data_IF_644751982324
#
_entry.id   IF_644751982324
#
_cell.length_a   1.000
_cell.length_b   1.000
_cell.length_c   1.000
_cell.angle_alpha   90.00
_cell.angle_beta   90.00
_cell.angle_gamma   90.00
#
_symmetry.space_group_name_H-M   'P 1'
#
loop_
_entity.id
_entity.type
_entity.pdbx_description
1 polymer ?
#
# COMPACT_ATOMS: atom_id res chain seq x y z
N UNK A 1 11.94 -40.89 -1.18
CA UNK A 1 12.58 -40.49 -2.79
C UNK A 1 11.20 -41.15 -3.24
N UNK A 2 10.23 -39.66 -4.08
CA UNK A 2 9.67 -40.09 -4.81
C UNK A 2 8.34 -41.17 -5.44
N UNK A 3 7.08 -41.00 -4.62
CA UNK A 3 6.02 -41.70 -5.55
C UNK A 3 4.39 -40.78 -5.75
N UNK A 4 4.39 -39.81 -4.93
CA UNK A 4 3.29 -38.75 -5.03
C UNK A 4 3.25 -37.84 -6.23
N UNK A 5 3.81 -37.44 -6.56
CA UNK A 5 4.33 -36.39 -7.07
C UNK A 5 4.29 -36.85 -9.06
N UNK A 6 4.46 -38.27 -8.94
CA UNK A 6 4.25 -38.71 -10.25
C UNK A 6 2.88 -39.39 -10.64
N UNK A 7 2.09 -39.65 -9.64
CA UNK A 7 0.83 -40.29 -9.66
C UNK A 7 -0.27 -38.85 -10.65
N UNK A 8 -0.41 -37.88 -9.61
CA UNK A 8 -0.70 -36.12 -10.18
C UNK A 8 -0.33 -35.59 -11.47
N UNK A 9 1.61 -36.17 -12.04
CA UNK A 9 1.62 -35.61 -13.30
C UNK A 9 0.74 -36.08 -14.49
N UNK A 10 0.52 -37.56 -13.64
CA UNK A 10 0.19 -38.91 -15.22
C UNK A 10 -1.43 -38.64 -15.74
N UNK A 11 -2.32 -37.89 -14.36
CA UNK A 11 -3.64 -37.72 -14.36
C UNK A 11 -3.60 -36.26 -15.12
N UNK A 12 -2.97 -35.40 -15.29
CA UNK A 12 -4.00 -34.30 -16.04
C UNK A 12 -3.02 -34.27 -17.17
N UNK A 13 -1.44 -34.70 -17.32
CA UNK A 13 -1.15 -35.57 -18.72
C UNK A 13 -2.46 -36.09 -19.68
N UNK A 14 -3.24 -37.19 -19.21
CA UNK A 14 -4.42 -37.74 -19.33
C UNK A 14 -5.19 -36.61 -19.58
N UNK A 15 -5.33 -36.06 -18.88
CA UNK A 15 -6.80 -34.78 -19.03
C UNK A 15 -6.05 -33.60 -19.86
N UNK A 16 -4.88 -33.55 -20.60
CA UNK A 16 -4.20 -32.71 -21.34
C UNK A 16 -4.62 -32.95 -22.69
N UNK A 17 -4.17 -34.43 -23.23
CA UNK A 17 -4.33 -35.00 -24.49
C UNK A 17 -5.71 -35.33 -24.88
N UNK A 18 -6.67 -35.42 -23.65
CA UNK A 18 -7.96 -35.75 -24.26
C UNK A 18 -8.77 -34.36 -24.31
N UNK A 19 -8.12 -32.93 -23.91
CA UNK A 19 -9.02 -31.83 -24.19
C UNK A 19 -8.18 -31.18 -25.82
N UNK A 20 -6.95 -31.38 -26.40
CA UNK A 20 -5.92 -31.53 -27.71
C UNK A 20 -7.38 -32.45 -28.71
N UNK A 21 -7.76 -33.30 -28.49
CA UNK A 21 -8.30 -34.63 -29.13
C UNK A 21 -9.62 -34.13 -29.36
N UNK A 22 -10.58 -33.45 -28.59
CA UNK A 22 -12.22 -32.44 -28.81
C UNK A 22 -12.10 -31.56 -28.81
N UNK A 23 -11.45 -30.51 -29.06
CA UNK A 23 -11.27 -29.29 -29.54
C UNK A 23 -12.17 -28.29 -29.07
N UNK A 24 -12.38 -28.68 -27.78
CA UNK A 24 -13.23 -28.09 -26.91
C UNK A 24 -12.65 -26.78 -26.13
N UNK A 25 -13.16 -25.77 -26.04
CA UNK A 25 -12.77 -24.66 -25.48
C UNK A 25 -13.08 -24.86 -23.71
N UNK A 26 -13.53 -25.56 -23.04
CA UNK A 26 -14.11 -25.22 -22.35
C UNK A 26 -13.34 -26.64 -20.91
N UNK A 27 -12.09 -26.94 -21.65
CA UNK A 27 -11.22 -27.35 -20.52
C UNK A 27 -9.94 -26.06 -20.07
N UNK A 28 -10.01 -25.08 -20.89
CA UNK A 28 -9.37 -24.08 -20.28
C UNK A 28 -10.18 -22.85 -19.43
N UNK A 29 -11.32 -23.37 -19.34
CA UNK A 29 -12.66 -22.35 -18.45
C UNK A 29 -11.95 -22.56 -16.92
N UNK A 30 -11.72 -24.29 -16.39
CA UNK A 30 -12.14 -25.14 -15.97
C UNK A 30 -10.18 -24.37 -14.68
N UNK A 31 -9.18 -24.78 -15.76
CA UNK A 31 -7.95 -24.03 -15.32
C UNK A 31 -7.81 -22.96 -15.00
N UNK A 32 -9.00 -21.93 -15.42
CA UNK A 32 -8.82 -20.78 -15.33
C UNK A 32 -9.21 -20.00 -13.85
N UNK A 33 -10.45 -20.81 -13.59
CA UNK A 33 -11.02 -20.27 -12.34
C UNK A 33 -10.80 -21.05 -10.92
N UNK A 34 -10.11 -22.11 -10.88
CA UNK A 34 -9.74 -22.82 -9.71
C UNK A 34 -8.44 -22.15 -9.15
N UNK A 35 -7.40 -22.71 -10.27
CA UNK A 35 -6.14 -22.16 -10.26
C UNK A 35 -5.40 -20.89 -9.52
N UNK A 36 -6.46 -19.86 -10.13
CA UNK A 36 -5.65 -18.49 -9.12
C UNK A 36 -6.22 -18.10 -7.79
N UNK A 37 -6.91 -19.13 -7.02
CA UNK A 37 -7.63 -19.33 -6.15
C UNK A 37 -6.70 -20.66 -5.26
N UNK A 38 -6.31 -21.55 -5.52
CA UNK A 38 -5.29 -22.18 -5.23
C UNK A 38 -4.07 -21.82 -4.83
N UNK A 39 -3.22 -21.31 -5.86
CA UNK A 39 -2.35 -20.06 -5.49
C UNK A 39 -2.38 -19.09 -5.11
N UNK A 40 -3.37 -18.29 -4.77
CA UNK A 40 -4.05 -17.33 -3.51
C UNK A 40 -3.74 -18.38 -2.08
N UNK A 41 -4.07 -19.01 -1.70
CA UNK A 41 -3.98 -19.80 -0.41
C UNK A 41 -2.53 -20.34 -0.49
N UNK A 42 -1.69 -20.78 -1.50
CA UNK A 42 -0.50 -20.77 -1.52
C UNK A 42 0.74 -19.53 -1.44
N UNK A 43 0.12 -18.57 -1.69
CA UNK A 43 1.03 -16.99 -1.59
C UNK A 43 0.57 -16.92 -0.13
N UNK A 44 -0.64 -17.11 0.63
CA UNK A 44 -0.33 -16.69 2.28
C UNK A 44 0.49 -17.15 2.64
N UNK A 45 0.80 -19.13 2.31
CA UNK A 45 1.78 -19.29 3.31
C UNK A 45 3.24 -19.29 2.58
N UNK A 46 3.83 -18.21 1.78
CA UNK A 46 5.13 -17.39 1.20
C UNK A 46 5.66 -18.49 0.09
N UNK A 47 4.84 -19.11 -0.56
CA UNK A 47 5.35 -20.00 -1.75
C UNK A 47 5.58 -19.42 -3.03
N UNK A 48 6.26 -18.95 -3.99
CA UNK A 48 6.37 -17.98 -4.95
C UNK A 48 5.81 -18.87 -5.80
N UNK A 49 4.99 -17.39 -7.08
CA UNK A 49 4.22 -18.04 -7.73
C UNK A 49 4.60 -18.31 -8.90
N UNK A 50 5.61 -17.88 -9.64
CA UNK A 50 5.94 -18.25 -10.90
C UNK A 50 6.63 -19.85 -11.14
N UNK A 51 7.75 -19.90 -10.42
CA UNK A 51 8.42 -21.48 -10.33
C UNK A 51 7.09 -22.66 -9.58
N UNK A 52 6.34 -22.49 -8.96
CA UNK A 52 5.43 -23.54 -7.95
C UNK A 52 4.59 -23.70 -9.06
N UNK A 53 4.02 -22.56 -10.15
CA UNK A 53 2.56 -23.09 -10.73
C UNK A 53 3.49 -23.37 -12.37
N UNK A 54 4.49 -23.02 -13.10
CA UNK A 54 5.20 -23.45 -14.25
C UNK A 54 5.36 -25.20 -13.60
N UNK A 55 5.93 -25.26 -12.19
CA UNK A 55 6.44 -26.57 -11.69
C UNK A 55 5.43 -27.67 -12.14
N UNK A 56 4.58 -27.14 -11.40
CA UNK A 56 3.07 -28.06 -11.48
C UNK A 56 2.23 -28.41 -12.78
N UNK A 57 2.29 -27.03 -13.67
CA UNK A 57 1.05 -27.52 -14.56
C UNK A 57 2.09 -27.73 -16.06
N UNK A 58 3.23 -27.19 -15.94
CA UNK A 58 3.68 -27.45 -17.04
C UNK A 58 3.68 -26.93 -18.85
N UNK A 59 3.40 -25.11 -18.10
CA UNK A 59 2.62 -24.36 -19.33
C UNK A 59 3.28 -23.17 -19.62
N UNK A 60 3.61 -22.99 -21.00
CA UNK A 60 4.20 -21.72 -21.21
C UNK A 60 4.08 -20.57 -20.59
N UNK A 61 4.63 -19.29 -20.21
CA UNK A 61 4.26 -18.01 -19.94
C UNK A 61 3.26 -17.12 -20.73
N UNK A 62 3.23 -17.45 -22.02
CA UNK A 62 2.02 -16.48 -22.67
C UNK A 62 1.01 -16.86 -22.57
N UNK A 63 0.71 -18.23 -22.95
CA UNK A 63 -0.40 -19.25 -22.84
C UNK A 63 -1.34 -18.74 -21.22
N UNK A 64 -0.55 -18.92 -20.27
CA UNK A 64 -1.02 -18.09 -18.81
C UNK A 64 -1.92 -16.82 -19.13
N UNK A 65 -1.14 -15.71 -19.67
CA UNK A 65 -1.87 -14.44 -20.08
C UNK A 65 -3.41 -14.04 -20.80
N UNK A 66 -3.03 -15.09 -21.51
CA UNK A 66 -4.28 -15.60 -22.19
C UNK A 66 -5.64 -15.71 -21.69
N UNK A 67 -5.42 -16.63 -20.87
CA UNK A 67 -6.51 -17.29 -20.63
C UNK A 67 -7.13 -16.41 -19.20
N UNK A 68 -6.13 -15.51 -18.51
CA UNK A 68 -6.38 -14.56 -17.91
C UNK A 68 -7.54 -13.68 -17.87
N UNK A 69 -7.57 -13.29 -19.29
CA UNK A 69 -7.88 -12.17 -19.57
C UNK A 69 -9.53 -12.38 -20.39
N UNK A 70 -9.94 -14.02 -20.02
CA UNK A 70 -11.17 -14.31 -20.72
C UNK A 70 -11.82 -14.36 -19.66
N UNK A 71 -12.09 -14.52 -18.45
CA UNK A 71 -12.85 -14.88 -17.66
C UNK A 71 -14.11 -13.62 -16.80
N UNK A 72 -15.16 -13.96 -16.67
CA UNK A 72 -16.36 -12.59 -16.80
C UNK A 72 -17.26 -13.26 -15.77
N UNK A 73 -17.94 -12.03 -14.72
CA UNK A 73 -17.67 -11.38 -13.60
C UNK A 73 -19.29 -11.86 -12.77
N UNK A 74 -19.88 -13.30 -13.59
CA UNK A 74 -21.44 -13.22 -13.18
C UNK A 74 -22.29 -14.76 -11.67
N UNK A 75 -21.17 -15.23 -12.11
CA UNK A 75 -21.31 -16.76 -11.24
C UNK A 75 -20.77 -16.67 -9.47
N UNK A 76 -19.86 -15.69 -9.19
CA UNK A 76 -19.18 -15.29 -8.43
C UNK A 76 -19.79 -14.91 -7.19
N UNK A 77 -20.87 -13.84 -7.49
CA UNK A 77 -21.80 -13.06 -6.32
C UNK A 77 -22.73 -13.84 -5.62
N UNK A 78 -23.19 -15.15 -6.16
CA UNK A 78 -24.14 -15.58 -5.00
C UNK A 78 -23.25 -16.94 -4.16
N UNK A 79 -22.01 -17.11 -3.95
CA UNK A 79 -21.38 -18.02 -3.01
C UNK A 79 -20.68 -16.45 -2.02
N UNK A 80 -20.14 -16.06 -2.69
CA UNK A 80 -19.24 -14.82 -2.05
C UNK A 80 -20.43 -13.64 -1.16
N UNK A 81 -21.63 -13.13 -1.39
CA UNK A 81 -22.49 -13.28 -0.36
C UNK A 81 -23.12 -13.71 0.47
N UNK A 82 -22.93 -15.42 0.37
CA UNK A 82 -23.21 -15.99 1.62
C UNK A 82 -22.29 -15.82 2.99
N UNK A 83 -20.70 -16.11 2.42
CA UNK A 83 -19.38 -16.12 2.65
C UNK A 83 -19.39 -14.97 3.91
N UNK A 84 -19.42 -13.73 3.12
CA UNK A 84 -19.55 -12.07 3.24
C UNK A 84 -20.67 -11.92 4.67
N UNK A 85 -21.50 -12.40 4.75
CA UNK A 85 -22.62 -12.63 6.26
C UNK A 85 -22.25 -13.31 7.53
N UNK A 86 -21.07 -14.09 7.28
CA UNK A 86 -20.36 -14.70 8.47
C UNK A 86 -19.31 -14.18 8.81
N UNK A 87 -19.23 -13.53 9.93
CA UNK A 87 -17.60 -12.50 10.43
C UNK A 87 -16.27 -14.19 10.50
N UNK A 88 -17.04 -15.20 11.06
CA UNK A 88 -15.91 -16.36 11.09
C UNK A 88 -17.05 -17.34 10.53
N UNK A 89 -16.01 -18.13 9.57
CA UNK A 89 -16.22 -19.21 8.24
C UNK A 89 -15.29 -20.23 9.28
N UNK A 90 -16.11 -21.30 10.14
CA UNK A 90 -15.15 -22.20 10.27
C UNK A 90 -14.64 -23.43 8.89
N UNK A 91 -13.67 -24.19 9.12
CA UNK A 91 -13.27 -25.00 8.13
C UNK A 91 -14.38 -25.86 7.85
N UNK A 92 -14.77 -26.54 8.97
CA UNK A 92 -16.18 -27.94 8.86
C UNK A 92 -16.97 -27.13 8.25
N UNK A 93 -17.76 -25.77 7.94
CA UNK A 93 -19.00 -25.45 7.30
C UNK A 93 -17.88 -25.02 5.83
N UNK A 94 -17.14 -24.62 5.49
CA UNK A 94 -16.46 -24.75 4.38
C UNK A 94 -16.39 -25.73 3.58
N UNK A 95 -15.69 -27.17 4.25
CA UNK A 95 -15.79 -27.99 3.59
C UNK A 95 -17.19 -29.04 3.07
N UNK A 96 -18.22 -28.53 3.91
CA UNK A 96 -19.83 -28.79 3.60
C UNK A 96 -19.79 -28.35 2.67
N UNK A 97 -19.98 -27.40 2.09
CA UNK A 97 -20.15 -26.13 1.30
C UNK A 97 -19.63 -26.42 -0.05
N UNK A 98 -18.54 -26.65 0.20
CA UNK A 98 -17.58 -27.65 -0.92
C UNK A 98 -17.75 -28.70 -1.31
N UNK A 99 -18.07 -29.71 0.16
CA UNK A 99 -19.15 -30.60 -1.16
C UNK A 99 -20.15 -30.68 -1.76
N UNK A 100 -20.96 -29.96 -0.98
CA UNK A 100 -22.29 -29.51 -1.70
C UNK A 100 -22.08 -29.07 -2.90
N UNK A 101 -21.23 -27.82 -3.58
CA UNK A 101 -20.69 -27.40 -4.79
C UNK A 101 -20.05 -28.36 -6.20
N UNK A 102 -19.71 -29.66 -5.18
CA UNK A 102 -18.62 -30.89 -5.65
C UNK A 102 -20.05 -31.93 -6.31
N UNK A 103 -21.06 -32.14 -5.25
CA UNK A 103 -21.62 -33.27 -5.24
C UNK A 103 -22.99 -32.26 -6.71
N UNK A 104 -23.22 -30.78 -7.34
CA UNK A 104 -24.20 -30.10 -7.39
C UNK A 104 -23.40 -29.68 -8.61
N UNK A 105 -21.98 -30.11 -9.04
CA UNK A 105 -20.79 -29.83 -10.16
C UNK A 105 -21.02 -31.36 -10.70
N UNK A 106 -21.01 -32.47 -9.79
CA UNK A 106 -21.02 -34.01 -11.04
C UNK A 106 -22.29 -34.47 -11.13
N UNK A 107 -23.64 -33.47 -10.58
CA UNK A 107 -24.71 -33.57 -12.12
C UNK A 107 -24.81 -33.05 -13.07
N UNK A 108 -23.54 -32.14 -13.39
CA UNK A 108 -23.92 -31.11 -14.52
C UNK A 108 -22.70 -31.34 -15.07
N UNK A 109 -22.40 -32.88 -15.65
CA UNK A 109 -20.97 -33.41 -15.74
C UNK A 109 -20.18 -32.12 -15.94
N UNK A 110 -19.42 -31.61 -15.20
CA UNK A 110 -18.31 -30.71 -15.28
C UNK A 110 -16.79 -31.63 -14.25
N UNK A 111 -15.70 -31.28 -15.03
CA UNK A 111 -14.82 -31.81 -14.08
C UNK A 111 -14.69 -31.79 -12.89
N UNK A 112 -14.91 -32.55 -11.89
CA UNK A 112 -14.83 -32.67 -10.91
C UNK A 112 -13.69 -32.82 -10.11
N UNK A 113 -12.58 -33.23 -10.89
CA UNK A 113 -11.23 -33.50 -10.03
C UNK A 113 -10.14 -32.52 -9.10
N UNK A 114 -10.37 -31.41 -9.55
CA UNK A 114 -9.59 -30.30 -9.10
C UNK A 114 -10.13 -29.58 -7.81
N UNK A 115 -11.37 -29.54 -7.58
CA UNK A 115 -12.05 -29.27 -6.60
C UNK A 115 -12.07 -30.58 -5.25
N UNK A 116 -12.25 -31.91 -6.09
CA UNK A 116 -11.82 -33.16 -4.85
C UNK A 116 -10.75 -32.95 -4.48
N UNK A 117 -8.92 -33.10 -5.31
CA UNK A 117 -8.22 -32.66 -4.60
C UNK A 117 -7.95 -31.39 -4.22
N UNK A 118 -8.45 -30.02 -3.98
CA UNK A 118 -8.33 -29.39 -3.24
C UNK A 118 -9.05 -29.29 -1.90
N UNK A 119 -10.12 -30.15 -2.74
CA UNK A 119 -10.83 -30.79 -1.02
C UNK A 119 -10.22 -31.81 -0.26
N UNK A 120 -9.08 -32.49 -0.55
CA UNK A 120 -8.66 -33.57 0.02
C UNK A 120 -7.02 -32.68 0.89
N UNK A 121 -6.60 -31.84 0.19
CA UNK A 121 -5.74 -30.98 1.03
C UNK A 121 -6.24 -30.51 2.27
N UNK A 122 -7.57 -29.68 1.98
CA UNK A 122 -7.87 -29.01 3.08
C UNK A 122 -8.31 -30.11 4.34
N UNK A 123 -8.84 -31.00 4.08
CA UNK A 123 -9.47 -32.45 5.22
C UNK A 123 -8.04 -32.54 5.56
N UNK A 124 -7.05 -32.77 4.68
CA UNK A 124 -5.56 -33.55 5.70
C UNK A 124 -5.11 -32.18 6.47
N UNK A 125 -5.22 -31.01 5.82
CA UNK A 125 -4.51 -30.04 6.75
C UNK A 125 -5.70 -29.98 7.93
N UNK A 126 -7.06 -29.94 7.76
CA UNK A 126 -7.28 -29.80 9.00
C UNK A 126 -7.06 -31.34 9.91
N UNK A 127 -6.94 -32.51 9.68
CA UNK A 127 -6.52 -33.61 10.23
C UNK A 127 -5.36 -33.39 10.59
N UNK A 128 -4.47 -33.11 10.66
CA UNK A 128 -2.97 -32.19 10.84
C UNK A 128 -3.30 -31.44 12.12
N UNK A 129 -4.30 -30.36 11.64
CA UNK A 129 -3.95 -29.51 12.89
C UNK A 129 -5.69 -29.31 13.44
N UNK A 130 -5.68 -29.87 14.65
CA UNK A 130 -7.16 -30.72 15.40
C UNK A 130 -7.90 -29.22 16.02
N UNK A 131 -7.04 -27.90 15.82
CA UNK A 131 -7.41 -27.02 16.86
C UNK A 131 -8.58 -25.94 16.00
N UNK A 132 -9.65 -25.85 16.62
CA UNK A 132 -10.27 -24.81 15.58
C UNK A 132 -10.43 -23.52 14.65
N UNK A 133 -9.70 -23.76 13.78
CA UNK A 133 -9.24 -22.53 13.35
C UNK A 133 -10.86 -21.69 12.01
N UNK A 134 -11.02 -20.71 12.40
CA UNK A 134 -11.97 -19.58 11.62
C UNK A 134 -11.33 -19.25 9.96
N UNK A 135 -11.51 -19.87 9.18
CA UNK A 135 -11.41 -19.36 7.69
C UNK A 135 -12.14 -17.28 7.45
N UNK A 136 -11.32 -16.97 7.42
CA UNK A 136 -11.69 -15.25 7.05
C UNK A 136 -11.87 -15.16 5.58
N UNK A 137 -13.13 -14.55 6.01
CA UNK A 137 -13.68 -14.78 4.09
C UNK A 137 -13.22 -13.40 3.57
N UNK A 138 -12.38 -13.47 3.06
CA UNK A 138 -11.43 -12.44 1.85
C UNK A 138 -12.64 -12.03 0.50
N UNK A 139 -13.37 -10.81 1.05
CA UNK A 139 -13.99 -10.03 0.10
C UNK A 139 -13.39 -9.98 -1.03
N UNK A 140 -13.61 -9.81 -2.25
CA UNK A 140 -13.05 -8.86 -3.11
C UNK A 140 -12.12 -8.10 -2.46
N UNK A 141 -10.55 -7.36 -3.20
CA UNK A 141 -10.22 -6.23 -2.61
C UNK A 141 -10.59 -4.96 -2.67
N UNK A 142 -11.76 -5.10 -2.22
CA UNK A 142 -13.12 -4.54 -1.53
C UNK A 142 -11.75 -3.99 -0.35
N UNK A 143 -11.55 -2.95 -0.80
CA UNK A 143 -11.09 -1.75 0.78
C UNK A 143 -11.14 -2.11 1.92
N UNK A 144 -10.78 -2.78 3.19
CA UNK A 144 -10.72 -2.33 4.13
C UNK A 144 -9.93 -0.69 4.15
N UNK A 145 -11.61 -0.02 4.53
CA UNK A 145 -11.48 0.78 5.55
C UNK A 145 -11.53 0.04 6.78
N UNK A 146 -10.61 -0.06 7.64
CA UNK A 146 -10.19 -0.06 8.82
C UNK A 146 -11.33 1.22 9.60
N UNK A 147 -12.68 1.67 8.80
CA UNK A 147 -13.22 2.54 9.77
C UNK A 147 -13.62 1.82 11.14
N UNK A 148 -13.59 2.58 12.44
CA UNK A 148 -13.95 2.06 13.51
C UNK A 148 -14.11 0.85 14.05
N UNK A 149 -14.04 -0.38 13.78
CA UNK A 149 -13.77 -1.51 14.66
C UNK A 149 -13.48 -0.28 16.46
N UNK A 150 -14.67 -0.57 17.21
CA UNK A 150 -14.08 -0.17 18.83
C UNK A 150 -13.14 -0.84 19.09
N UNK A 151 -11.73 -0.46 19.04
CA UNK A 151 -10.78 -1.35 19.61
C UNK A 151 -11.07 -1.16 21.24
N UNK A 152 -10.36 -2.20 22.21
CA UNK A 152 -10.22 -2.27 23.16
C UNK A 152 -9.78 -0.94 23.75
N UNK A 153 -9.64 -0.22 24.61
CA UNK A 153 -8.92 0.62 25.21
C UNK A 153 -7.67 0.60 24.88
N UNK A 154 -7.15 1.65 24.06
CA UNK A 154 -5.43 1.27 23.27
C UNK A 154 -4.91 0.89 24.41
N UNK A 155 -3.71 0.64 24.59
CA UNK A 155 -2.80 0.64 25.28
C UNK A 155 -1.68 1.45 25.18
N UNK A 156 -1.39 2.74 25.74
CA UNK A 156 -0.45 3.51 25.70
C UNK A 156 1.31 2.65 25.02
N UNK A 157 1.89 3.29 24.10
CA UNK A 157 2.57 2.62 23.80
C UNK A 157 3.84 3.70 23.24
N UNK A 158 5.16 3.70 23.15
CA UNK A 158 6.37 4.27 23.77
C UNK A 158 7.06 4.30 21.83
N UNK A 159 6.54 5.30 21.22
CA UNK A 159 7.17 5.89 19.85
C UNK A 159 8.37 6.66 19.73
N UNK A 160 9.17 6.14 18.70
CA UNK A 160 9.75 7.61 18.63
C UNK A 160 9.43 7.88 16.76
N UNK A 161 9.89 8.65 16.68
CA UNK A 161 9.52 9.52 15.37
C UNK A 161 11.00 10.18 15.02
N UNK A 162 11.61 9.54 13.95
CA UNK A 162 12.35 9.92 13.34
C UNK A 162 12.17 10.68 12.03
N UNK A 163 12.73 11.98 12.05
CA UNK A 163 12.59 12.91 11.24
C UNK A 163 11.03 14.17 11.62
N UNK A 164 11.43 14.79 12.06
CA UNK A 164 10.44 16.41 12.64
C UNK A 164 10.42 17.60 11.66
N UNK A 165 10.71 17.19 10.20
CA UNK A 165 9.82 17.99 9.26
C UNK A 165 8.59 18.49 9.06
N UNK A 166 8.17 19.03 7.50
CA UNK A 166 6.86 19.16 7.15
C UNK A 166 5.64 18.53 7.92
N UNK A 167 5.98 17.03 7.41
CA UNK A 167 4.55 16.14 8.20
C UNK A 167 5.43 15.23 9.72
N UNK A 168 6.34 15.05 9.57
CA UNK A 168 7.37 14.62 10.92
C UNK A 168 6.31 15.07 12.30
N UNK A 169 6.72 16.37 12.29
CA UNK A 169 6.33 17.12 13.52
C UNK A 169 4.53 17.01 13.88
N UNK A 170 3.75 17.10 13.02
CA UNK A 170 2.72 17.43 12.79
C UNK A 170 2.41 15.70 13.22
N UNK A 171 2.79 14.29 12.76
CA UNK A 171 2.68 13.60 13.37
C UNK A 171 2.84 12.65 14.19
N UNK A 172 3.87 13.26 14.55
CA UNK A 172 4.46 13.15 16.40
C UNK A 172 3.76 13.50 17.09
N UNK A 173 3.13 14.89 17.23
CA UNK A 173 1.88 15.48 17.63
C UNK A 173 0.66 15.11 17.86
N UNK A 174 0.10 14.84 16.58
CA UNK A 174 -1.21 13.60 16.76
C UNK A 174 -1.00 12.51 17.68
N UNK A 175 0.36 11.58 17.53
CA UNK A 175 0.66 10.56 18.48
C UNK A 175 0.65 10.97 19.85
N UNK A 176 1.25 12.21 20.17
CA UNK A 176 1.50 12.27 21.57
C UNK A 176 0.28 12.38 22.48
N UNK A 177 -0.88 12.88 21.71
CA UNK A 177 -2.34 12.82 22.23
C UNK A 177 -2.80 11.24 23.44
N UNK A 178 -2.68 9.77 22.48
CA UNK A 178 -2.49 8.90 23.11
C UNK A 178 -1.56 7.84 23.49
N UNK A 179 -0.12 8.49 22.82
CA UNK A 179 1.12 7.72 23.31
C UNK A 179 2.24 8.28 23.65
N UNK A 180 3.39 7.76 24.59
CA UNK A 180 4.49 8.20 24.51
C UNK A 180 5.53 8.94 23.72
N UNK A 181 5.55 9.91 23.06
CA UNK A 181 6.56 10.02 21.64
C UNK A 181 7.47 10.50 22.21
N UNK A 182 8.65 10.14 21.48
CA UNK A 182 9.97 11.09 21.61
C UNK A 182 10.28 11.27 20.03
N UNK A 183 10.30 12.86 19.48
CA UNK A 183 10.80 13.31 18.17
C UNK A 183 12.44 13.11 18.07
N UNK A 184 12.85 12.68 16.74
CA UNK A 184 14.40 12.64 16.90
C UNK A 184 14.43 13.44 15.12
N UNK A 185 15.62 14.30 15.34
CA UNK A 185 16.00 14.81 14.08
C UNK A 185 17.47 15.21 14.26
N UNK A 186 18.02 15.57 13.04
CA UNK A 186 19.70 16.05 13.35
C UNK A 186 19.51 17.30 12.95
N UNK A 187 18.48 18.18 12.62
CA UNK A 187 18.12 19.99 12.92
C UNK A 187 18.22 20.14 13.62
N UNK A 188 18.64 21.39 14.59
CA UNK A 188 18.05 21.64 15.98
C UNK A 188 17.29 23.02 15.93
N UNK A 189 16.60 23.27 14.73
CA UNK A 189 15.43 24.38 14.65
C UNK A 189 14.67 23.74 14.75
N UNK A 190 14.27 21.92 14.14
CA UNK A 190 13.36 21.19 14.32
C UNK A 190 12.86 20.57 15.81
N UNK A 191 13.75 20.73 16.13
CA UNK A 191 14.14 20.21 17.75
C UNK A 191 13.18 21.49 18.52
N UNK A 192 13.60 22.84 18.37
CA UNK A 192 13.44 23.68 18.93
C UNK A 192 12.18 23.77 18.98
N UNK A 193 11.64 23.72 17.93
CA UNK A 193 9.95 23.71 16.97
C UNK A 193 9.17 23.12 18.07
N UNK A 194 9.50 21.35 18.00
CA UNK A 194 9.13 20.73 18.89
C UNK A 194 8.92 20.59 20.22
N UNK A 195 9.67 20.97 20.81
CA UNK A 195 9.98 21.64 22.07
C UNK A 195 9.07 22.60 22.81
N UNK A 196 9.11 23.27 21.75
CA UNK A 196 7.33 24.69 22.08
C UNK A 196 6.59 24.40 21.89
N UNK A 197 6.36 23.07 21.03
CA UNK A 197 4.70 21.97 21.17
C UNK A 197 4.84 21.58 22.29
N UNK A 198 5.86 21.08 22.98
CA UNK A 198 6.10 20.44 24.14
C UNK A 198 5.58 19.20 23.57
N UNK A 199 6.45 18.52 22.75
CA UNK A 199 7.16 17.20 22.37
C UNK A 199 8.43 17.01 22.72
N UNK A 200 8.34 15.99 23.46
CA UNK A 200 9.74 15.55 24.07
C UNK A 200 10.95 15.01 22.90
N UNK A 201 12.26 15.85 22.64
CA UNK A 201 13.07 15.03 22.02
C UNK A 201 14.46 14.52 21.97
N UNK A 202 15.13 14.23 21.13
CA UNK A 202 16.90 13.67 21.28
C UNK A 202 17.30 13.88 19.80
N UNK A 203 18.69 13.81 19.59
CA UNK A 203 19.15 13.92 18.67
C UNK A 203 19.58 12.70 18.55
N UNK A 204 19.85 11.79 19.47
CA UNK A 204 20.01 10.27 18.96
C UNK A 204 19.18 9.35 19.44
N UNK A 205 18.89 8.58 18.42
CA UNK A 205 17.68 7.00 18.12
C UNK A 205 18.23 6.36 19.30
N UNK A 206 19.35 6.14 19.48
CA UNK A 206 20.09 4.60 20.42
C UNK A 206 19.87 4.85 21.70
N UNK A 207 19.51 6.12 22.05
CA UNK A 207 19.32 6.93 23.81
C UNK A 207 18.33 6.29 24.09
N UNK A 208 16.91 6.32 23.00
CA UNK A 208 15.54 5.77 23.77
C UNK A 208 15.33 4.42 23.27
N UNK A 209 16.12 3.96 22.58
CA UNK A 209 15.70 2.91 21.42
C UNK A 209 15.38 1.40 22.33
N UNK A 210 15.98 1.24 23.58
CA UNK A 210 15.93 0.21 25.01
C UNK A 210 14.47 -0.12 24.87
N UNK A 211 13.51 1.04 25.11
CA UNK A 211 12.15 1.74 25.35
C UNK A 211 11.06 1.60 24.34
N UNK A 212 11.43 1.78 23.68
CA UNK A 212 10.59 2.22 21.97
C UNK A 212 9.95 0.80 21.85
N UNK A 213 8.54 0.72 21.85
CA UNK A 213 8.02 -0.61 21.00
C UNK A 213 7.46 -0.06 19.68
N UNK A 214 7.73 1.29 18.96
CA UNK A 214 7.79 1.52 17.48
C UNK A 214 8.66 2.61 17.50
N UNK A 215 9.39 2.28 16.22
CA UNK A 215 10.52 3.43 15.53
C UNK A 215 9.47 3.70 14.06
N UNK A 216 9.24 4.86 14.47
CA UNK A 216 8.43 5.62 13.15
C UNK A 216 9.36 6.24 12.16
N UNK A 217 9.71 6.08 11.08
CA UNK A 217 10.72 7.14 9.71
C UNK A 217 9.55 7.79 9.25
N UNK A 218 9.82 9.29 9.23
CA UNK A 218 9.21 10.03 8.45
C UNK A 218 10.37 11.15 8.11
N UNK A 219 10.94 10.53 7.01
CA UNK A 219 12.24 11.23 6.58
C UNK A 219 11.82 11.53 4.52
N UNK A 220 12.97 11.90 3.88
CA UNK A 220 13.02 12.31 2.81
C UNK A 220 12.87 11.43 1.25
N UNK A 221 14.11 10.33 1.85
CA UNK A 221 14.44 9.63 1.08
C UNK A 221 14.99 8.13 1.91
N UNK A 222 14.85 6.90 1.57
CA UNK A 222 15.32 5.62 1.47
C UNK A 222 16.51 5.81 2.26
N UNK A 223 17.33 6.24 1.63
CA UNK A 223 18.87 5.84 2.49
C UNK A 223 18.88 6.36 3.54
N UNK A 224 18.27 7.81 4.31
CA UNK A 224 18.47 8.26 5.39
C UNK A 224 17.93 7.33 6.76
N UNK A 225 16.92 6.27 5.87
CA UNK A 225 16.25 5.40 6.78
C UNK A 225 17.81 3.79 6.82
N UNK A 226 18.31 3.63 5.66
CA UNK A 226 19.43 3.03 5.87
C UNK A 226 20.72 3.16 7.20
N UNK A 227 21.17 4.49 6.74
CA UNK A 227 21.53 5.42 7.48
C UNK A 227 21.25 5.08 9.02
N UNK A 228 20.44 5.43 9.42
CA UNK A 228 19.71 5.70 10.46
C UNK A 228 19.74 4.42 11.52
N UNK A 229 19.08 3.13 10.62
CA UNK A 229 19.24 1.65 10.78
C UNK A 229 20.97 0.93 11.12
N UNK A 230 21.68 1.33 9.90
CA UNK A 230 23.21 1.29 10.11
C UNK A 230 24.04 1.64 12.07
N UNK A 231 23.41 3.40 12.20
CA UNK A 231 24.23 3.80 13.12
C UNK A 231 23.76 2.82 14.52
N UNK A 232 22.00 2.51 14.77
CA UNK A 232 21.39 1.99 15.49
C UNK A 232 21.63 0.30 15.47
N UNK A 233 22.94 0.14 14.50
CA UNK A 233 22.84 -1.99 14.28
C UNK A 233 23.00 -2.58 15.25
N UNK A 234 23.85 -2.14 16.47
CA UNK A 234 24.16 -2.46 17.72
C UNK A 234 23.42 -3.08 18.85
N UNK A 235 22.67 -1.98 18.69
CA UNK A 235 21.17 -1.91 19.41
C UNK A 235 20.28 -2.61 19.20
N UNK A 236 19.58 -3.11 18.04
CA UNK A 236 18.61 -3.90 17.24
C UNK A 236 19.32 -5.46 17.18
N UNK A 237 20.80 -5.51 17.03
CA UNK A 237 21.00 -6.76 17.18
C UNK A 237 21.15 -7.38 18.80
N UNK A 238 21.13 -6.32 19.71
CA UNK A 238 21.25 -6.82 21.03
C UNK A 238 20.04 -6.96 21.75
N UNK A 239 19.13 -6.43 20.86
CA UNK A 239 17.58 -6.31 21.07
C UNK A 239 16.43 -7.36 21.33
N UNK A 240 16.28 -7.72 22.86
CA UNK A 240 15.46 -8.88 23.01
C UNK A 240 13.42 -8.29 23.03
N UNK A 241 13.41 -7.12 23.17
CA UNK A 241 11.89 -6.86 23.27
C UNK A 241 11.70 -7.16 21.69
N UNK A 242 10.44 -7.09 21.29
CA UNK A 242 9.55 -7.08 20.26
C UNK A 242 9.73 -5.11 19.83
N UNK A 243 10.09 -5.05 18.77
CA UNK A 243 9.99 -3.64 18.23
C UNK A 243 9.01 -3.86 16.91
N UNK A 244 8.40 -2.63 16.31
CA UNK A 244 8.19 -2.53 15.07
C UNK A 244 8.54 -1.23 14.46
N UNK A 245 9.24 -1.28 12.98
CA UNK A 245 9.90 0.06 12.49
C UNK A 245 8.79 0.44 11.27
N UNK A 246 8.21 1.40 11.21
CA UNK A 246 7.40 1.34 10.32
C UNK A 246 7.97 2.57 9.44
N UNK A 247 8.09 2.90 8.36
CA UNK A 247 8.54 3.80 7.30
C UNK A 247 7.52 4.12 6.49
N UNK A 248 7.35 5.72 6.72
CA UNK A 248 5.79 6.58 6.36
C UNK A 248 6.66 7.48 4.71
N UNK A 249 8.24 7.04 4.78
CA UNK A 249 8.44 7.84 3.38
C UNK A 249 7.99 6.77 2.24
N UNK A 250 8.18 8.06 1.48
CA UNK A 250 7.73 7.67 -0.17
C UNK A 250 9.24 7.17 -0.61
N UNK A 251 9.47 5.88 -1.58
CA UNK A 251 10.43 5.05 -2.10
C UNK A 251 9.80 4.09 -2.49
N UNK A 252 10.77 3.81 -3.38
CA UNK A 252 10.67 2.56 -4.18
C UNK A 252 10.27 0.91 -3.63
N UNK A 253 9.73 0.26 -4.25
CA UNK A 253 9.40 -1.05 -3.56
C UNK A 253 10.65 -1.81 -3.41
N UNK A 254 11.64 -1.27 -4.24
CA UNK A 254 12.79 -2.05 -3.99
C UNK A 254 13.65 -1.51 -2.50
N UNK A 255 13.71 -0.32 -2.74
CA UNK A 255 14.00 0.65 -1.42
C UNK A 255 13.35 -0.50 0.06
N UNK A 256 11.98 -0.54 -0.13
CA UNK A 256 11.44 -0.79 0.85
C UNK A 256 11.80 -2.53 1.28
N UNK A 257 11.90 -3.24 0.55
CA UNK A 257 12.03 -4.66 0.43
C UNK A 257 13.53 -4.67 1.05
N UNK A 258 14.89 -3.55 0.56
CA UNK A 258 16.28 -3.67 1.14
C UNK A 258 15.96 -3.51 2.46
N UNK A 259 15.52 -2.22 2.74
CA UNK A 259 15.42 -1.89 4.63
C UNK A 259 14.51 -3.43 5.14
N UNK A 260 13.48 -3.84 4.35
CA UNK A 260 12.56 -4.80 5.45
C UNK A 260 14.19 -5.87 5.52
N UNK A 261 15.00 -6.63 4.44
CA UNK A 261 15.71 -7.47 4.59
C UNK A 261 17.17 -6.53 5.43
N UNK A 262 17.47 -5.42 5.41
CA UNK A 262 18.42 -5.26 6.49
C UNK A 262 18.09 -5.07 7.87
N UNK A 263 16.71 -4.79 7.85
CA UNK A 263 16.22 -5.22 9.37
C UNK A 263 15.84 -6.77 9.98
N UNK A 264 15.94 -7.30 8.98
CA UNK A 264 15.70 -9.15 8.87
C UNK A 264 16.58 -10.01 9.38
N UNK A 265 17.98 -9.20 8.33
CA UNK A 265 19.63 -9.75 9.00
C UNK A 265 20.11 -9.09 10.27
N UNK A 266 19.39 -8.09 10.77
CA UNK A 266 20.16 -7.41 12.35
C UNK A 266 19.19 -8.34 12.99
N UNK A 267 17.81 -8.54 13.38
CA UNK A 267 17.30 -9.31 14.18
C UNK A 267 15.90 -10.14 13.22
N UNK A 268 15.73 -11.00 13.51
CA UNK A 268 14.46 -11.46 12.90
C UNK A 268 13.40 -11.20 14.06
N UNK A 269 13.49 -10.68 14.90
CA UNK A 269 12.27 -11.02 15.29
C UNK A 269 11.57 -9.51 15.65
N UNK A 270 12.50 -8.54 14.89
CA UNK A 270 12.07 -7.38 14.60
C UNK A 270 11.13 -6.70 13.46
N UNK A 271 10.06 -6.62 13.70
CA UNK A 271 8.52 -6.80 12.48
C UNK A 271 8.85 -4.84 11.49
N UNK A 272 8.99 -5.31 10.32
CA UNK A 272 9.01 -3.87 9.76
C UNK A 272 7.39 -4.12 8.80
N UNK A 273 7.01 -2.57 8.73
CA UNK A 273 5.81 -2.24 7.97
C UNK A 273 6.31 -0.88 7.19
N UNK A 274 5.93 -1.29 6.12
CA UNK A 274 5.67 0.11 4.99
C UNK A 274 4.73 0.60 5.25
N UNK A 275 4.17 2.14 5.51
CA UNK A 275 3.39 2.86 5.92
C UNK A 275 3.15 4.39 4.74
N UNK A 276 3.59 4.38 3.39
CA UNK A 276 3.44 5.69 3.02
C UNK A 276 2.18 6.57 3.37
N UNK A 277 2.00 7.98 3.55
CA UNK A 277 1.03 8.79 4.29
C UNK A 277 1.08 9.36 2.60
N UNK A 278 -0.49 10.19 3.10
CA UNK A 278 -0.85 11.47 1.65
C UNK A 278 -1.97 12.07 2.77
N UNK A 279 -1.11 13.70 2.69
CA UNK A 279 -2.79 14.23 3.53
C UNK A 279 -2.16 15.81 3.53
N UNK A 280 -1.09 15.63 3.64
CA UNK A 280 -0.45 16.93 4.17
C UNK A 280 0.02 17.08 5.08
N UNK A 281 0.52 18.54 5.28
CA UNK A 281 0.80 18.96 7.10
C UNK A 281 -0.28 18.70 8.19
N UNK A 282 -1.30 19.68 7.79
CA UNK A 282 -2.75 19.86 8.36
C UNK A 282 -3.12 18.54 8.30
N UNK A 283 -3.64 17.65 7.76
CA UNK A 283 -3.97 16.54 8.48
C UNK A 283 -2.86 15.63 8.99
N UNK A 284 -1.65 15.96 9.27
CA UNK A 284 -1.05 14.94 10.27
C UNK A 284 -0.87 15.88 11.54
N UNK A 285 -0.99 16.75 11.62
CA UNK A 285 -1.42 17.02 12.88
C UNK A 285 -2.75 17.13 13.33
N UNK A 286 -3.99 16.51 12.59
CA UNK A 286 -5.13 16.56 13.26
C UNK A 286 -5.01 15.39 13.01
N UNK A 287 -4.27 14.13 12.86
CA UNK A 287 -4.60 13.10 12.99
C UNK A 287 -5.70 12.66 11.49
N UNK A 288 -5.53 12.29 10.17
CA UNK A 288 -6.60 12.64 9.25
C UNK A 288 -5.66 12.04 8.16
N UNK A 289 -4.64 11.67 8.19
CA UNK A 289 -4.05 10.90 6.95
C UNK A 289 -4.92 9.92 6.93
N UNK A 290 -4.23 9.68 5.14
CA UNK A 290 -4.32 8.47 4.16
C UNK A 290 -3.09 7.75 4.41
N UNK A 291 -3.08 6.52 5.21
CA UNK A 291 -1.91 5.77 5.06
C UNK A 291 -2.47 4.26 4.03
N UNK A 292 -1.74 3.89 3.75
CA UNK A 292 -1.18 2.64 2.59
C UNK A 292 -0.20 1.53 3.43
N UNK A 293 -0.76 0.68 3.65
CA UNK A 293 0.10 -0.19 4.60
C UNK A 293 0.82 -1.35 3.79
N UNK A 294 1.86 -2.06 3.95
CA UNK A 294 2.46 -3.10 3.40
C UNK A 294 3.19 -3.89 4.31
N UNK A 295 3.33 -5.25 4.48
CA UNK A 295 4.02 -5.83 5.62
C UNK A 295 2.76 -7.41 6.14
N UNK A 296 3.46 -7.68 7.33
CA UNK A 296 2.88 -8.56 7.87
C UNK A 296 1.40 -8.08 8.38
N UNK A 297 0.37 -8.94 8.45
CA UNK A 297 -0.87 -8.24 8.31
C UNK A 297 -1.34 -8.39 10.06
N UNK A 298 -0.60 -9.34 10.40
CA UNK A 298 -1.01 -9.69 12.36
C UNK A 298 -0.25 -8.34 12.74
N UNK A 299 1.39 -7.92 12.06
CA UNK A 299 1.72 -6.55 13.09
C UNK A 299 0.69 -5.18 12.32
N UNK A 300 0.28 -5.20 11.16
CA UNK A 300 -0.72 -4.10 11.02
C UNK A 300 -1.79 -3.84 11.97
N UNK A 301 -2.28 -5.57 12.37
CA UNK A 301 -3.52 -5.33 13.28
C UNK A 301 -3.30 -4.73 14.68
N UNK A 302 -1.85 -5.78 14.90
CA UNK A 302 -1.79 -5.27 16.51
C UNK A 302 -0.74 -3.41 16.41
N UNK A 303 -0.37 -3.13 15.65
CA UNK A 303 -0.25 -1.80 15.65
C UNK A 303 -1.50 -0.62 15.18
N UNK A 304 -2.69 -1.26 14.63
CA UNK A 304 -4.05 -0.25 14.52
C UNK A 304 -3.95 0.79 14.90
N UNK A 305 -4.02 0.74 16.16
CA UNK A 305 -3.61 2.11 17.16
C UNK A 305 -2.83 2.92 16.81
N UNK A 306 -1.97 2.64 16.92
CA UNK A 306 -0.42 3.71 16.65
C UNK A 306 -1.09 4.41 15.09
N UNK A 307 -1.25 3.43 13.86
CA UNK A 307 -1.81 3.99 12.60
C UNK A 307 -3.04 4.64 12.67
N UNK A 308 -4.04 4.72 13.39
CA UNK A 308 -5.34 5.22 13.52
C UNK A 308 -5.59 6.82 14.22
N UNK A 309 -4.54 6.18 15.32
CA UNK A 309 -3.82 7.64 15.98
C UNK A 309 -3.05 8.96 15.00
N UNK A 310 -3.12 8.48 14.07
CA UNK A 310 -2.20 9.66 12.68
C UNK A 310 -3.45 9.60 11.33
N UNK A 311 -4.38 9.12 11.25
CA UNK A 311 -5.02 8.95 10.32
C UNK A 311 -6.83 8.15 10.56
N UNK A 312 -7.08 8.97 9.31
CA UNK A 312 -8.66 8.50 9.42
C UNK A 312 -9.06 7.21 7.99
N UNK A 313 -8.21 7.27 7.65
CA UNK A 313 -7.90 6.02 6.25
C UNK A 313 -6.65 5.28 6.25
N UNK A 314 -6.93 3.91 6.67
CA UNK A 314 -5.63 3.24 6.23
C UNK A 314 -6.13 2.02 5.10
N UNK A 315 -5.40 1.51 4.24
CA UNK A 315 -5.28 0.35 3.52
C UNK A 315 -4.22 -0.69 3.86
N UNK A 316 -4.58 -1.89 3.45
CA UNK A 316 -3.68 -2.70 3.52
C UNK A 316 -3.46 -3.47 2.12
N UNK A 317 -1.83 -3.08 1.45
CA UNK A 317 -1.57 -3.25 0.14
C UNK A 317 -1.05 -4.40 0.30
N UNK A 318 -1.04 -5.55 1.38
CA UNK A 318 -0.34 -6.94 1.41
C UNK A 318 1.44 -6.51 1.36
N UNK A 319 2.11 -7.74 0.88
CA UNK A 319 3.40 -7.69 1.19
C UNK A 319 3.99 -6.69 0.89
N UNK A 320 5.22 -6.15 1.81
CA UNK A 320 6.20 -5.04 1.54
C UNK A 320 6.25 -4.84 0.04
N UNK A 321 6.63 -3.95 -0.25
CA UNK A 321 6.89 -3.19 -1.87
C UNK A 321 5.68 -2.53 -2.02
N UNK A 322 4.29 -3.07 -1.83
CA UNK A 322 3.00 -3.02 -2.62
C UNK A 322 2.41 -1.76 -2.28
N UNK A 323 2.85 -1.29 -0.73
CA UNK A 323 2.13 -0.13 -0.55
C UNK A 323 3.30 1.02 -1.18
N UNK A 324 4.30 0.34 -1.38
CA UNK A 324 5.22 1.94 -1.81
C UNK A 324 4.85 1.83 -3.59
N UNK A 325 4.65 0.82 -4.27
CA UNK A 325 4.22 0.94 -5.35
C UNK A 325 2.81 1.24 -5.85
N UNK A 326 1.53 1.40 -5.00
CA UNK A 326 0.47 2.39 -4.69
C UNK A 326 0.53 3.84 -4.49
N UNK A 327 1.61 3.94 -3.77
CA UNK A 327 1.76 5.29 -3.12
C UNK A 327 2.67 6.06 -4.87
N UNK A 328 3.31 5.37 -5.21
CA UNK A 328 3.99 5.69 -6.27
C UNK A 328 2.90 6.34 -7.70
N UNK A 329 1.70 5.31 -7.75
CA UNK A 329 0.92 5.19 -8.82
C UNK A 329 -0.12 6.72 -8.16
N UNK A 330 -0.60 6.81 -6.68
CA UNK A 330 -1.09 7.90 -6.24
C UNK A 330 -0.10 9.12 -6.86
N UNK A 331 0.81 9.36 -6.32
CA UNK A 331 1.86 10.35 -6.38
C UNK A 331 1.62 10.95 -8.19
N UNK A 332 1.33 9.96 -8.85
CA UNK A 332 0.95 10.21 -10.30
C UNK A 332 -0.13 10.93 -10.50
N UNK A 333 -1.38 10.50 -10.26
CA UNK A 333 -2.70 10.81 -10.27
C UNK A 333 -2.77 12.38 -9.37
N UNK A 334 -2.12 12.66 -7.74
CA UNK A 334 -1.90 13.58 -7.47
C UNK A 334 -1.30 14.61 -8.28
N UNK A 335 -0.15 14.49 -8.96
CA UNK A 335 0.46 15.52 -10.24
C UNK A 335 0.06 15.71 -11.45
N UNK A 336 -1.24 15.31 -11.79
CA UNK A 336 -1.88 15.43 -12.44
C UNK A 336 -3.03 16.35 -12.06
N UNK A 337 -3.40 16.01 -11.19
CA UNK A 337 -4.27 16.85 -10.45
C UNK A 337 -4.31 18.25 -9.49
N UNK A 338 -2.98 17.95 -9.77
CA UNK A 338 -1.99 19.47 -9.23
C UNK A 338 -1.54 20.23 -10.23
N UNK A 339 -0.97 19.53 -11.60
CA UNK A 339 -0.87 20.41 -12.59
C UNK A 339 -2.01 20.75 -13.14
N UNK A 340 -3.21 20.05 -13.41
CA UNK A 340 -4.44 20.51 -14.20
C UNK A 340 -4.52 21.28 -13.37
N UNK A 341 -4.71 21.25 -11.91
CA UNK A 341 -5.81 22.41 -11.29
C UNK A 341 -5.14 23.84 -11.29
N UNK A 342 -3.57 24.41 -11.45
CA UNK A 342 -3.30 25.17 -11.81
C UNK A 342 -3.36 26.07 -13.43
N UNK A 343 -3.14 24.85 -14.19
CA UNK A 343 -3.29 25.19 -15.50
C UNK A 343 -4.77 25.75 -15.99
N UNK A 344 -5.61 24.96 -15.31
CA UNK A 344 -6.85 25.49 -15.51
C UNK A 344 -7.20 26.44 -15.31
N UNK A 345 -7.04 26.91 -13.78
CA UNK A 345 -6.80 27.93 -12.74
C UNK A 345 -6.59 29.32 -13.91
N UNK A 346 -5.37 29.20 -14.02
CA UNK A 346 -4.60 30.65 -14.91
C UNK A 346 -5.16 30.77 -16.56
N UNK A 347 -5.88 29.82 -17.07
CA UNK A 347 -6.63 29.84 -17.95
C UNK A 347 -7.89 30.56 -17.51
N UNK A 348 -8.51 29.93 -16.99
CA UNK A 348 -9.72 30.61 -16.31
C UNK A 348 -9.67 32.27 -15.68
N UNK A 349 -8.72 32.77 -15.18
CA UNK A 349 -7.92 33.81 -14.65
C UNK A 349 -7.68 34.61 -15.75
N UNK A 350 -7.45 34.18 -16.80
CA UNK A 350 -6.81 35.03 -18.60
C UNK A 350 -8.11 35.23 -19.13
N UNK A 351 -9.33 34.34 -18.63
CA UNK A 351 -10.23 35.15 -19.44
C UNK A 351 -11.15 35.81 -19.08
N UNK A 352 -10.78 36.66 -17.59
CA UNK A 352 -11.35 36.67 -16.77
C UNK A 352 -12.56 36.75 -15.86
N UNK A 353 -12.58 35.16 -15.62
CA UNK A 353 -13.33 34.20 -14.65
C UNK A 353 -13.07 34.64 -13.43
N UNK A 354 -13.36 35.51 -12.24
CA UNK A 354 -13.31 35.53 -11.13
C UNK A 354 -13.09 34.60 -10.05
N UNK A 355 -12.44 34.83 -9.55
CA UNK A 355 -11.78 33.10 -8.43
C UNK A 355 -12.41 32.18 -8.01
N UNK A 356 -13.49 33.31 -7.53
CA UNK A 356 -14.54 32.17 -6.33
C UNK A 356 -15.47 31.56 -7.12
N UNK A 357 -15.71 31.91 -8.74
CA UNK A 357 -16.64 31.24 -9.76
C UNK A 357 -15.82 30.17 -10.14
N UNK A 358 -14.36 30.55 -10.33
CA UNK A 358 -13.26 29.31 -10.59
C UNK A 358 -13.46 27.92 -9.43
N UNK A 359 -13.36 28.37 -8.08
CA UNK A 359 -13.31 28.16 -7.04
C UNK A 359 -14.89 27.35 -6.80
N UNK A 360 -15.83 27.57 -7.01
CA UNK A 360 -17.13 27.16 -6.68
C UNK A 360 -17.67 26.52 -8.00
N UNK A 361 -17.07 26.09 -9.06
CA UNK A 361 -17.29 25.21 -10.34
C UNK A 361 -16.05 24.19 -10.02
N UNK A 362 -15.50 24.28 -10.19
CA UNK A 362 -14.25 23.64 -10.38
C UNK A 362 -13.79 22.92 -9.42
N UNK A 363 -13.56 23.68 -7.75
CA UNK A 363 -13.59 22.80 -6.36
C UNK A 363 -14.63 21.88 -6.29
N UNK A 364 -16.27 22.72 -5.63
CA UNK A 364 -17.51 22.57 -5.51
C UNK A 364 -17.92 20.82 -6.42
N UNK A 365 -17.97 21.55 -7.79
CA UNK A 365 -18.73 20.91 -8.52
C UNK A 365 -17.84 19.48 -9.69
N UNK A 366 -17.11 19.92 -9.92
CA UNK A 366 -15.92 19.12 -10.70
C UNK A 366 -15.02 18.37 -9.68
N UNK A 367 -14.76 18.44 -8.32
CA UNK A 367 -13.94 18.21 -7.18
C UNK A 367 -12.57 17.80 -7.73
N UNK A 368 -12.17 18.42 -7.24
CA UNK A 368 -10.58 18.27 -7.13
C UNK A 368 -10.16 18.63 -5.65
N UNK A 369 -9.50 17.58 -5.10
CA UNK A 369 -9.10 17.70 -3.97
C UNK A 369 -7.41 18.45 -3.51
N UNK A 370 -6.46 18.59 -4.55
CA UNK A 370 -5.21 19.21 -5.02
C UNK A 370 -5.75 21.04 -5.24
N UNK A 371 -6.93 21.16 -5.77
CA UNK A 371 -7.53 22.21 -6.04
C UNK A 371 -7.80 22.80 -4.65
N UNK A 372 -8.82 22.25 -3.86
CA UNK A 372 -9.43 22.68 -3.17
C UNK A 372 -8.39 23.30 -1.75
N UNK A 373 -7.26 22.11 -1.75
CA UNK A 373 -6.30 22.61 -0.82
C UNK A 373 -5.30 23.95 -0.72
N UNK A 374 -4.98 23.77 -2.49
CA UNK A 374 -4.31 24.82 -2.99
C UNK A 374 -4.27 26.32 -3.39
N UNK A 375 -5.33 26.10 -4.06
CA UNK A 375 -5.97 27.12 -4.40
C UNK A 375 -6.16 28.67 -3.62
N UNK A 376 -6.56 28.10 -2.43
CA UNK A 376 -7.25 29.49 -1.50
C UNK A 376 -5.48 30.34 -1.38
N UNK A 377 -4.28 29.38 -0.96
CA UNK A 377 -2.96 29.45 -0.42
C UNK A 377 -2.02 30.57 -1.63
N UNK A 378 -2.75 29.99 -2.84
CA UNK A 378 -2.16 30.40 -4.38
C UNK A 378 -3.35 32.00 -4.59
N UNK A 379 -4.18 32.44 -4.18
CA UNK A 379 -5.37 33.22 -4.32
C UNK A 379 -4.11 34.39 -3.32
N UNK A 380 -4.13 34.07 -1.78
CA UNK A 380 -3.31 34.70 -0.78
C UNK A 380 -2.43 35.01 -0.86
N UNK A 381 -1.72 34.49 -2.02
CA UNK A 381 0.01 34.37 -2.14
C UNK A 381 1.02 34.12 -1.30
N UNK A 382 -0.05 32.79 -0.66
CA UNK A 382 0.70 32.02 1.04
C UNK A 382 1.63 31.10 -0.26
N UNK A 383 2.77 31.36 -0.02
CA UNK A 383 4.07 30.42 -0.82
C UNK A 383 4.74 29.46 0.56
N UNK A 384 4.27 29.68 2.01
CA UNK A 384 4.52 28.48 2.49
C UNK A 384 4.64 27.14 2.16
N UNK A 385 5.49 26.40 1.64
CA UNK A 385 5.60 24.82 1.42
C UNK A 385 4.72 24.03 2.36
N UNK A 386 3.59 23.42 1.46
CA UNK A 386 2.86 22.04 2.26
C UNK A 386 4.04 21.09 1.44
N UNK A 387 4.35 21.13 0.53
CA UNK A 387 5.04 20.49 -0.06
C UNK A 387 6.02 21.16 -1.03
N UNK A 388 7.75 20.85 -1.19
CA UNK A 388 8.48 21.42 -1.91
C UNK A 388 8.62 20.76 -3.09
N UNK A 389 9.05 21.57 -3.83
CA UNK A 389 9.27 21.12 -5.75
C UNK A 389 10.00 19.82 -5.87
N UNK A 390 10.90 19.48 -4.56
CA UNK A 390 11.99 19.05 -4.46
C UNK A 390 11.37 17.22 -4.24
N UNK A 391 10.38 17.66 -3.00
CA UNK A 391 9.57 16.35 -2.92
C UNK A 391 8.64 15.77 -4.11
N UNK A 392 8.20 16.74 -4.96
CA UNK A 392 7.51 16.32 -6.00
C UNK A 392 8.30 15.26 -7.34
N UNK A 393 9.48 16.39 -7.21
CA UNK A 393 10.65 15.73 -8.16
C UNK A 393 11.48 14.87 -7.80
N UNK A 394 11.24 14.23 -6.71
CA UNK A 394 11.91 12.82 -6.12
C UNK A 394 10.78 11.96 -6.17
N UNK A 395 9.19 12.05 -6.05
CA UNK A 395 8.56 10.98 -6.01
C UNK A 395 7.69 10.82 -7.45
N UNK A 396 7.74 12.20 -8.50
CA UNK A 396 7.56 11.27 -9.63
C UNK A 396 9.30 10.71 -10.38
N UNK A 397 9.71 11.38 -10.10
CA UNK A 397 11.33 9.89 -10.41
C UNK A 397 10.76 8.59 -10.27
N UNK A 398 10.57 8.17 -8.49
CA UNK A 398 10.23 6.77 -8.26
C UNK A 398 8.55 6.56 -9.29
N UNK A 399 7.83 7.29 -9.15
CA UNK A 399 6.77 6.87 -10.09
C UNK A 399 7.03 6.45 -11.86
N UNK A 400 8.10 7.24 -12.18
CA UNK A 400 8.68 7.29 -13.81
C UNK A 400 9.41 5.61 -13.62
N UNK A 401 10.64 5.73 -12.81
CA UNK A 401 10.86 4.58 -12.42
C UNK A 401 10.69 3.15 -12.63
N UNK A 402 8.93 2.73 -12.27
CA UNK A 402 8.35 2.26 -11.55
C UNK A 402 7.48 1.93 -13.16
N UNK A 403 6.96 3.00 -13.86
CA UNK A 403 6.49 2.65 -15.12
C UNK A 403 7.64 2.21 -16.25
N UNK A 404 8.62 2.47 -16.26
CA UNK A 404 9.65 1.40 -17.19
C UNK A 404 10.06 0.26 -16.64
N UNK A 405 9.68 -0.03 -15.64
CA UNK A 405 9.41 -2.08 -15.29
C UNK A 405 8.01 -2.46 -15.81
N UNK A 406 7.63 -1.51 -16.77
CA UNK A 406 6.16 -2.41 -17.31
C UNK A 406 6.59 -2.13 -18.49
N UNK A 407 5.24 -2.56 -19.70
CA UNK A 407 5.12 -2.15 -21.03
C UNK A 407 3.81 -1.26 -21.27
N UNK A 408 3.83 -0.42 -20.03
CA UNK A 408 2.85 0.57 -20.50
C UNK A 408 3.65 1.69 -20.84
N UNK A 409 2.58 2.13 -21.76
CA UNK A 409 3.22 3.97 -22.27
C UNK A 409 2.65 5.01 -21.66
N UNK A 410 2.84 5.67 -20.63
CA UNK A 410 2.57 6.88 -19.85
C UNK A 410 2.82 7.70 -19.57
N UNK A 411 3.10 8.45 -20.94
CA UNK A 411 3.96 9.39 -21.44
C UNK A 411 3.54 10.89 -20.69
N UNK A 412 2.46 11.03 -19.98
CA UNK A 412 2.32 12.20 -18.78
C UNK A 412 2.91 12.42 -17.98
N UNK A 413 3.89 11.28 -17.37
CA UNK A 413 4.45 11.42 -16.20
C UNK A 413 5.50 12.73 -16.55
N UNK A 414 6.46 12.12 -18.04
CA UNK A 414 7.25 12.73 -18.80
C UNK A 414 6.77 14.18 -18.80
N UNK A 415 5.22 14.61 -18.83
CA UNK A 415 5.39 16.22 -19.20
C UNK A 415 5.09 16.58 -17.56
N UNK A 416 4.38 15.66 -16.18
CA UNK A 416 4.15 16.70 -15.41
C UNK A 416 6.02 16.89 -14.88
N UNK A 417 7.29 15.40 -15.28
CA UNK A 417 8.49 15.92 -14.46
C UNK A 417 9.22 17.18 -15.20
N UNK A 418 8.90 17.59 -16.67
CA UNK A 418 9.21 18.73 -17.05
C UNK A 418 8.44 19.95 -16.77
N UNK A 419 7.12 19.72 -16.29
CA UNK A 419 6.22 21.04 -15.29
C UNK A 419 7.27 21.43 -13.96
N UNK A 420 6.88 20.14 -13.90
CA UNK A 420 7.90 20.65 -12.05
C UNK A 420 9.39 21.04 -12.07
N UNK A 421 10.12 20.79 -13.09
CA UNK A 421 11.79 20.83 -13.32
C UNK A 421 11.86 22.64 -13.81
N UNK A 422 10.90 22.98 -14.71
CA UNK A 422 10.68 24.49 -14.71
C UNK A 422 10.15 25.05 -13.69
N UNK A 423 8.96 24.88 -12.93
CA UNK A 423 8.88 25.13 -11.55
C UNK A 423 10.00 25.58 -11.09
N UNK A 424 10.78 24.92 -10.71
CA UNK A 424 11.85 25.06 -9.86
C UNK A 424 13.32 25.32 -10.75
N UNK A 425 13.27 25.34 -11.81
CA UNK A 425 14.67 26.38 -12.34
C UNK A 425 13.91 27.65 -12.36
N UNK A 426 12.66 27.91 -12.29
CA UNK A 426 12.44 29.88 -12.31
C UNK A 426 12.58 29.87 -10.72
N UNK A 427 12.82 29.29 -9.74
CA UNK A 427 12.64 29.72 -8.64
C UNK A 427 13.74 28.63 -7.54
N UNK A 428 13.61 28.07 -6.65
CA UNK A 428 14.45 27.57 -6.16
C UNK A 428 13.68 26.03 -5.74
N UNK A 429 14.28 24.67 -5.59
CA UNK A 429 13.95 23.53 -5.54
C UNK A 429 13.07 23.22 -3.61
N UNK A 430 13.16 24.16 -3.14
CA UNK A 430 12.65 23.88 -1.67
C UNK A 430 11.45 24.73 -1.61
N UNK A 431 11.28 25.99 -2.75
CA UNK A 431 9.86 26.49 -3.01
C UNK A 431 8.59 25.46 -2.82
N UNK A 432 7.34 26.18 -2.65
CA UNK A 432 6.25 25.62 -2.48
C UNK A 432 5.42 24.88 -3.85
N UNK A 433 4.80 23.82 -3.78
CA UNK A 433 4.61 23.58 -5.07
C UNK A 433 3.62 24.27 -5.99
N UNK A 434 2.52 24.98 -4.94
CA UNK A 434 2.06 26.24 -5.72
C UNK A 434 2.62 26.76 -6.73
N UNK A 435 4.29 27.12 -6.69
CA UNK A 435 5.21 28.23 -7.76
C UNK A 435 4.86 27.45 -8.78
N UNK A 436 4.15 25.83 -8.87
CA UNK A 436 4.05 25.29 -10.45
C UNK A 436 3.47 26.41 -11.23
N UNK A 437 2.45 27.19 -10.68
CA UNK A 437 1.51 28.73 -11.33
C UNK A 437 2.47 29.31 -12.61
N UNK A 438 3.47 29.73 -12.02
CA UNK A 438 4.46 30.32 -12.57
C UNK A 438 5.31 30.02 -14.12
N UNK A 439 5.16 28.73 -14.32
CA UNK A 439 4.93 28.28 -15.60
C UNK A 439 3.74 28.74 -16.37
N UNK A 440 2.83 29.29 -15.97
CA UNK A 440 2.00 29.69 -16.70
C UNK A 440 1.76 31.15 -16.80
N UNK A 441 2.45 32.09 -16.59
CA UNK A 441 2.49 33.25 -15.69
C UNK A 441 1.58 33.58 -15.51
N UNK A 442 0.56 32.95 -14.23
CA UNK A 442 -0.41 33.18 -13.78
C UNK A 442 -0.14 34.84 -12.35
N UNK A 443 -0.64 35.59 -12.86
CA UNK A 443 -0.56 36.95 -12.35
C UNK A 443 -1.98 37.02 -11.88
N UNK A 444 -2.44 37.33 -10.31
CA UNK A 444 -3.44 37.97 -9.83
C UNK A 444 -3.34 39.09 -9.85
N UNK A 445 -2.75 39.85 -10.38
CA UNK A 445 -2.18 41.58 -11.01
C UNK A 445 -3.28 42.04 -11.90
N UNK A 446 -4.12 40.83 -12.37
CA UNK A 446 -5.12 41.24 -13.97
C UNK A 446 -6.36 40.79 -13.82
N UNK A 447 -6.61 40.60 -12.70
CA UNK A 447 -8.42 40.34 -12.24
C UNK A 447 -9.15 41.13 -11.38
#
# INVERSE_FOLDING_TARGET
MSSSSDESSMILEGVFQKSQSTGSPFGTITILHVLPRALRILEYFGMEYAMTASTILNLDPATMRDIFRKASARSIVSVEQKVAQRPEYEIPDLIRDLKSIINLSSKIQYPTPLLSTTLSIIIEWQDTHPQSYSVGYLGSPTLMHLHNRELHKPQSQRIVVVGLGIMGLGMALSLQKLHHVTGCDIDQERLDEAKSASLPVTTDVASCLDKTDCLLFVLEKSEQILSVIGEISSQLKSRRKALVIIAHTTMSASSSIEIRDRIFQLNNTISYLEAPISGGPNRANSGELLIITGGERAVVEDKLSVLQQMSTTIYFAGRIGNASKMKALHQISAAINHASSFEITCLGLHCGIKSEILYDVLVKYAYNQYLADRLPKFLAEDYTPDARLSIWLKDLEIARNQVSETEINLSIIDKLLFLFKKAAENGDVSNSDISIAQFWNCSLEEV
#
